data_IF_222308026028
#
_entry.id   IF_222308026028
#
_cell.length_a   1.000
_cell.length_b   1.000
_cell.length_c   1.000
_cell.angle_alpha   90.00
_cell.angle_beta   90.00
_cell.angle_gamma   90.00
#
_symmetry.space_group_name_H-M   'P 1'
#
loop_
_entity.id
_entity.type
_entity.pdbx_description
1 polymer ?
#
# COMPACT_ATOMS: atom_id res chain seq x y z
N UNK A 1 7.62 -2.63 11.87
CA UNK A 1 7.78 -1.60 11.45
C UNK A 1 9.10 -1.37 9.89
N UNK A 2 8.72 -0.18 9.29
CA UNK A 2 9.20 0.22 8.37
C UNK A 2 10.14 1.41 8.49
N UNK A 3 11.56 1.76 8.17
CA UNK A 3 12.26 2.90 9.04
C UNK A 3 12.91 3.38 7.81
N UNK A 4 12.88 4.46 6.98
CA UNK A 4 13.44 4.57 5.52
C UNK A 4 14.62 5.99 5.85
N UNK A 5 15.41 6.35 5.75
CA UNK A 5 16.78 6.83 5.97
C UNK A 5 17.06 7.74 4.57
N UNK A 6 16.86 8.90 4.76
CA UNK A 6 17.34 9.65 3.01
C UNK A 6 17.28 8.66 1.72
N UNK A 7 15.92 8.50 1.76
CA UNK A 7 15.54 7.82 0.51
C UNK A 7 15.58 8.59 -0.91
N UNK A 8 16.58 8.37 -1.58
CA UNK A 8 16.32 8.87 -3.01
C UNK A 8 16.22 7.92 -3.69
N UNK A 9 15.52 8.18 -5.08
CA UNK A 9 15.08 7.72 -6.23
C UNK A 9 15.46 8.65 -7.85
N UNK A 10 16.32 8.30 -8.61
CA UNK A 10 16.28 8.66 -9.63
C UNK A 10 16.42 7.75 -10.70
N UNK A 11 15.16 8.33 -11.98
CA UNK A 11 14.89 7.97 -13.65
C UNK A 11 16.23 8.87 -14.32
N UNK A 12 17.18 8.37 -14.76
CA UNK A 12 18.43 9.30 -15.78
C UNK A 12 18.40 10.24 -14.73
N UNK A 13 18.22 11.45 -14.99
CA UNK A 13 18.58 13.43 -14.60
C UNK A 13 17.45 13.37 -13.86
N UNK A 14 16.04 12.89 -13.32
CA UNK A 14 15.09 13.38 -13.09
C UNK A 14 15.07 12.50 -11.47
N UNK A 15 15.08 13.29 -10.74
CA UNK A 15 14.78 13.15 -9.13
C UNK A 15 13.75 13.09 -8.85
N UNK A 16 13.10 11.97 -8.26
CA UNK A 16 11.62 11.45 -8.16
C UNK A 16 11.12 11.37 -6.92
N UNK A 17 12.04 10.89 -6.15
CA UNK A 17 12.29 10.78 -4.47
C UNK A 17 13.66 11.30 -4.07
N UNK A 18 13.61 12.73 -3.17
CA UNK A 18 14.55 13.22 -2.66
C UNK A 18 15.02 13.64 -1.45
N UNK A 19 15.47 12.67 -0.71
CA UNK A 19 15.61 12.32 0.64
C UNK A 19 14.55 12.08 1.36
N UNK A 20 13.89 11.04 1.64
CA UNK A 20 12.74 10.80 2.39
C UNK A 20 13.43 10.07 3.38
N UNK A 21 12.98 10.50 4.56
CA UNK A 21 12.92 10.16 5.96
C UNK A 21 11.54 9.97 6.32
N UNK A 22 11.61 8.90 7.27
CA UNK A 22 9.52 8.13 7.19
C UNK A 22 10.11 7.01 7.64
N UNK A 23 9.21 6.73 8.94
CA UNK A 23 9.05 5.73 9.70
C UNK A 23 7.64 4.90 10.18
N UNK A 24 7.31 3.96 10.53
CA UNK A 24 5.92 3.48 10.57
C UNK A 24 6.37 2.43 11.78
N UNK A 25 5.84 2.96 12.77
CA UNK A 25 6.01 1.82 13.60
C UNK A 25 5.09 0.77 13.76
N UNK A 26 5.73 -0.50 14.79
CA UNK A 26 4.43 -1.53 14.66
C UNK A 26 3.48 -1.85 14.58
N UNK A 27 2.40 -2.11 14.17
CA UNK A 27 1.23 -2.32 14.29
C UNK A 27 0.41 -0.93 14.00
N UNK A 28 0.74 0.42 13.18
CA UNK A 28 0.48 1.59 12.71
C UNK A 28 0.18 1.38 11.68
N UNK A 29 -1.19 2.17 11.31
CA UNK A 29 -1.33 2.51 9.92
C UNK A 29 -1.00 4.10 9.82
N UNK A 30 -0.20 3.57 8.80
CA UNK A 30 0.31 5.26 8.12
C UNK A 30 -0.16 5.54 6.49
N UNK A 31 -0.99 6.44 6.55
CA UNK A 31 -1.93 6.78 5.01
C UNK A 31 -0.76 8.41 4.68
N UNK A 32 -0.10 7.71 2.92
CA UNK A 32 0.61 8.89 2.81
C UNK A 32 0.10 9.22 1.19
N UNK A 33 -0.52 10.79 2.02
CA UNK A 33 -1.27 11.55 0.85
C UNK A 33 -0.43 12.27 -0.64
N UNK A 34 -0.55 12.72 -1.48
CA UNK A 34 0.03 13.14 -2.21
C UNK A 34 -0.64 13.91 -3.65
N UNK A 35 0.06 14.43 -4.56
CA UNK A 35 -0.55 14.49 -6.03
C UNK A 35 -0.29 13.34 -6.79
N UNK A 36 -0.81 13.66 -8.13
CA UNK A 36 -0.29 12.51 -8.93
C UNK A 36 1.21 12.89 -9.21
N UNK A 37 2.28 12.09 -9.66
CA UNK A 37 3.73 12.44 -9.57
C UNK A 37 4.52 12.53 -8.18
N UNK A 38 3.65 13.08 -6.94
CA UNK A 38 4.51 13.17 -6.28
C UNK A 38 5.71 12.39 -5.93
N UNK A 39 5.54 10.93 -6.64
CA UNK A 39 6.59 9.80 -5.75
C UNK A 39 6.03 8.81 -5.24
N UNK A 40 4.31 8.93 -5.11
CA UNK A 40 4.06 7.61 -4.67
C UNK A 40 4.34 5.91 -4.39
N UNK A 41 3.89 6.05 -5.81
CA UNK A 41 4.23 4.54 -6.18
C UNK A 41 5.79 4.13 -6.64
N UNK A 42 6.36 5.19 -6.67
CA UNK A 42 7.53 5.59 -6.65
C UNK A 42 8.38 4.45 -5.49
N UNK A 43 7.67 4.91 -4.50
CA UNK A 43 8.26 4.41 -2.96
C UNK A 43 7.64 3.40 -2.46
N UNK A 44 6.47 3.09 -2.81
CA UNK A 44 5.70 2.03 -2.84
C UNK A 44 6.46 0.70 -3.45
N UNK A 45 6.70 0.85 -4.91
CA UNK A 45 7.95 -0.07 -5.34
C UNK A 45 9.23 -0.15 -5.07
N UNK A 46 9.68 0.45 -4.57
CA UNK A 46 10.78 0.18 -3.49
C UNK A 46 10.81 -0.61 -2.53
N UNK A 47 9.66 -0.20 -1.70
CA UNK A 47 9.38 -0.89 -0.61
C UNK A 47 9.38 -2.38 -0.67
N UNK A 48 8.38 -2.61 -1.79
CA UNK A 48 8.04 -3.70 -2.53
C UNK A 48 9.30 -4.65 -3.33
N UNK A 49 10.29 -4.21 -3.03
CA UNK A 49 11.50 -4.77 -4.09
C UNK A 49 11.21 -4.62 -4.90
N UNK A 50 10.76 -3.93 -6.14
CA UNK A 50 10.03 -3.67 -7.29
C UNK A 50 11.02 -2.71 -8.22
N UNK A 51 11.55 -2.12 -7.77
CA UNK A 51 12.64 -0.95 -7.78
C UNK A 51 13.83 -1.19 -6.74
N UNK A 52 14.67 -0.44 -7.48
CA UNK A 52 16.34 -0.19 -6.87
C UNK A 52 16.09 1.25 -6.04
N UNK A 53 16.51 1.86 -5.02
CA UNK A 53 16.77 2.82 -4.35
C UNK A 53 18.05 3.46 -5.47
N UNK A 54 18.33 4.29 -5.59
CA UNK A 54 19.14 5.14 -5.83
C UNK A 54 20.05 5.46 -4.97
N UNK A 55 19.70 5.98 -3.43
CA UNK A 55 20.99 5.96 -2.29
C UNK A 55 19.81 5.73 -1.35
N UNK A 56 20.02 5.85 0.12
CA UNK A 56 19.67 6.23 1.21
C UNK A 56 19.23 4.12 1.78
N UNK A 57 18.92 4.56 2.77
CA UNK A 57 18.49 3.10 3.25
C UNK A 57 16.95 2.67 3.87
N UNK A 58 16.91 1.57 3.55
CA UNK A 58 15.40 1.14 3.90
C UNK A 58 15.25 -0.34 4.87
N UNK A 59 14.71 -0.44 5.87
CA UNK A 59 14.16 -1.35 6.96
C UNK A 59 13.04 -2.05 7.03
N UNK A 60 12.73 -3.07 6.98
CA UNK A 60 11.71 -3.55 7.11
C UNK A 60 11.07 -4.68 7.86
N UNK A 61 10.32 -4.65 8.70
CA UNK A 61 10.76 -5.77 10.03
C UNK A 61 11.78 -6.67 10.14
N UNK A 62 12.68 -5.52 10.39
CA UNK A 62 14.21 -5.91 10.81
C UNK A 62 15.28 -6.06 9.67
N UNK A 63 14.76 -6.41 8.40
CA UNK A 63 15.22 -6.39 7.01
C UNK A 63 15.71 -5.59 6.48
N UNK A 64 17.09 -5.47 6.14
CA UNK A 64 17.31 -4.38 5.40
C UNK A 64 17.28 -4.63 3.65
N UNK A 65 16.58 -4.18 3.11
CA UNK A 65 16.12 -3.98 1.87
C UNK A 65 16.86 -4.30 0.61
N UNK A 66 18.21 -3.85 0.98
CA UNK A 66 19.46 -3.57 -0.24
C UNK A 66 19.93 -5.53 -0.57
N UNK A 67 19.66 -6.03 1.04
CA UNK A 67 20.46 -7.54 1.07
C UNK A 67 19.13 -8.63 1.41
N UNK A 68 18.77 -8.15 1.96
CA UNK A 68 17.45 -9.54 2.68
C UNK A 68 16.18 -8.63 2.21
N UNK A 69 16.00 -8.81 0.57
CA UNK A 69 14.88 -8.57 -0.39
C UNK A 69 14.19 -9.38 -0.06
N UNK A 70 14.39 -10.74 -0.35
CA UNK A 70 13.65 -12.24 0.09
C UNK A 70 12.65 -12.07 1.12
N UNK A 71 13.46 -12.01 1.83
CA UNK A 71 13.16 -12.49 3.60
C UNK A 71 11.94 -10.80 3.57
N UNK A 72 12.02 -9.88 3.39
CA UNK A 72 10.68 -8.82 3.20
C UNK A 72 9.79 -9.32 2.92
N UNK A 73 10.09 -10.09 1.12
CA UNK A 73 9.12 -10.43 0.05
C UNK A 73 8.15 -11.58 1.31
N UNK A 74 8.16 -12.10 1.86
CA UNK A 74 7.67 -13.01 2.83
C UNK A 74 6.96 -12.32 4.10
N UNK A 75 7.48 -11.35 4.61
CA UNK A 75 6.97 -10.40 5.62
C UNK A 75 5.94 -9.54 5.09
N UNK A 76 5.99 -9.07 3.47
CA UNK A 76 4.85 -8.32 3.02
C UNK A 76 3.90 -8.60 2.18
N UNK A 77 3.01 -8.36 2.50
CA UNK A 77 1.90 -7.94 1.21
C UNK A 77 1.23 -6.80 0.33
N UNK A 78 1.33 -6.85 -0.75
CA UNK A 78 1.76 -5.89 -2.19
C UNK A 78 0.08 -5.57 -2.57
N UNK A 79 -0.93 -4.70 -2.53
CA UNK A 79 -1.82 -4.24 -3.27
C UNK A 79 -1.42 -3.09 -3.69
N UNK A 80 -1.84 -3.42 -4.90
CA UNK A 80 -1.49 -2.15 -6.03
C UNK A 80 -2.78 -1.95 -7.33
N UNK A 81 -2.87 -0.72 -7.93
CA UNK A 81 -3.44 -1.05 -9.32
C UNK A 81 -3.99 -1.68 -10.25
N UNK A 82 -2.33 -2.74 -10.15
CA UNK A 82 -2.50 -3.67 -10.65
C UNK A 82 -2.59 -5.27 -9.49
N UNK A 83 -3.27 -6.10 -9.89
CA UNK A 83 -4.10 -6.78 -9.21
C UNK A 83 -3.34 -8.47 -8.83
N UNK A 84 -2.48 -8.13 -10.28
CA UNK A 84 -1.23 -9.71 -10.54
C UNK A 84 -1.93 -10.72 -10.09
N UNK A 85 -3.31 -10.60 -11.14
CA UNK A 85 -4.15 -12.15 -10.74
C UNK A 85 -4.50 -12.57 -11.98
N UNK A 86 -4.45 -14.06 -12.23
CA UNK A 86 -4.50 -14.64 -13.45
C UNK A 86 -6.16 -14.90 -13.90
N UNK A 87 -5.95 -13.81 -14.94
CA UNK A 87 -7.74 -13.56 -15.67
C UNK A 87 -8.38 -15.07 -15.43
N UNK A 88 -7.99 -16.04 -16.06
CA UNK A 88 -8.45 -17.65 -16.65
C UNK A 88 -8.78 -18.57 -15.66
N UNK A 89 -7.62 -17.96 -14.66
CA UNK A 89 -7.43 -18.89 -13.08
C UNK A 89 -9.08 -18.46 -12.29
N UNK A 90 -9.52 -19.36 -11.59
CA UNK A 90 -10.51 -18.99 -10.13
C UNK A 90 -9.86 -18.40 -9.33
N UNK A 91 -10.56 -17.56 -8.29
CA UNK A 91 -10.11 -17.57 -6.93
C UNK A 91 -9.67 -18.20 -6.29
N UNK A 92 -9.80 -19.72 -5.87
CA UNK A 92 -8.62 -20.38 -5.52
C UNK A 92 -8.32 -20.77 -6.35
N UNK A 93 -7.64 -20.89 -7.92
CA UNK A 93 -6.69 -21.17 -7.90
C UNK A 93 -5.28 -20.14 -8.08
N UNK A 94 -6.07 -19.25 -8.28
CA UNK A 94 -4.91 -17.85 -7.75
C UNK A 94 -4.11 -17.99 -6.52
N UNK A 95 -5.46 -18.34 -5.27
CA UNK A 95 -4.56 -18.50 -3.90
C UNK A 95 -3.62 -19.43 -4.04
N UNK A 96 -3.97 -20.33 -4.50
CA UNK A 96 -3.66 -21.58 -4.13
C UNK A 96 -1.98 -21.67 -4.67
N UNK A 97 -2.00 -20.86 -6.24
CA UNK A 97 -0.39 -20.83 -6.91
C UNK A 97 0.45 -19.67 -5.84
N UNK A 98 -0.15 -18.87 -5.51
CA UNK A 98 0.75 -17.73 -4.08
C UNK A 98 0.92 -18.39 -3.60
N UNK A 99 -0.19 -19.55 -2.65
CA UNK A 99 -0.10 -20.06 -1.16
C UNK A 99 1.34 -20.71 -1.48
N UNK A 100 1.21 -21.88 -2.37
CA UNK A 100 2.31 -22.76 -2.66
C UNK A 100 3.84 -21.55 -2.50
N UNK A 101 3.51 -20.46 -3.71
CA UNK A 101 4.95 -20.08 -3.37
C UNK A 101 5.38 -19.54 -1.98
N UNK A 102 4.70 -19.50 -1.55
CA UNK A 102 4.75 -18.58 -0.20
C UNK A 102 5.05 -19.72 0.91
N UNK A 103 5.07 -21.18 0.83
CA UNK A 103 4.89 -21.91 1.89
C UNK A 103 4.16 -21.61 2.42
N UNK A 104 2.88 -21.66 2.34
CA UNK A 104 1.24 -21.52 3.19
C UNK A 104 1.21 -22.84 3.94
N UNK A 105 1.00 -22.87 5.51
CA UNK A 105 0.72 -23.91 6.19
C UNK A 105 -0.67 -24.37 5.98
N UNK A 106 -1.34 -25.44 5.88
CA UNK A 106 -3.21 -25.65 5.96
C UNK A 106 -4.03 -25.13 4.83
N UNK A 107 -3.17 -24.84 3.81
CA UNK A 107 -3.12 -23.67 2.59
C UNK A 107 -4.75 -23.84 2.16
N UNK A 108 -5.54 -24.84 1.83
CA UNK A 108 -6.75 -24.99 1.28
C UNK A 108 -7.60 -24.27 2.70
N UNK A 109 -7.51 -24.25 3.84
CA UNK A 109 -8.45 -23.87 5.18
C UNK A 109 -8.13 -22.44 5.12
N UNK A 110 -6.98 -22.27 4.67
CA UNK A 110 -6.40 -20.62 4.76
C UNK A 110 -7.44 -19.82 2.95
N UNK A 111 -7.26 -20.42 2.20
CA UNK A 111 -7.67 -19.83 1.33
C UNK A 111 -9.36 -19.59 1.16
N UNK A 112 -9.81 -20.73 2.18
CA UNK A 112 -11.43 -20.67 2.34
C UNK A 112 -11.65 -19.39 3.28
N UNK A 113 -10.78 -19.57 4.44
CA UNK A 113 -10.64 -18.22 5.35
C UNK A 113 -10.70 -16.68 4.37
N UNK A 114 -9.40 -16.31 4.06
CA UNK A 114 -9.41 -15.16 3.03
C UNK A 114 -10.21 -14.68 2.14
N UNK A 115 -11.01 -15.98 1.39
CA UNK A 115 -12.15 -15.69 0.64
C UNK A 115 -13.22 -15.51 1.30
N UNK A 116 -13.50 -16.15 2.43
CA UNK A 116 -14.46 -15.68 3.35
C UNK A 116 -14.31 -14.14 3.84
N UNK A 117 -12.88 -13.85 4.43
CA UNK A 117 -13.03 -12.17 4.53
C UNK A 117 -13.09 -11.61 3.45
N UNK A 118 -13.04 -11.67 2.50
CA UNK A 118 -13.22 -10.90 1.27
C UNK A 118 -14.33 -10.79 1.14
N UNK A 119 -15.28 -11.70 1.47
CA UNK A 119 -16.60 -12.01 0.68
C UNK A 119 -17.00 -12.76 -0.75
N UNK A 120 -16.30 -13.22 -1.14
CA UNK A 120 -15.92 -13.86 -2.23
C UNK A 120 -15.90 -15.59 -2.22
N UNK A 121 -16.49 -16.42 -1.19
CA UNK A 121 -16.77 -17.38 -1.00
C UNK A 121 -17.37 -18.19 -2.13
N UNK A 122 -18.83 -16.96 -2.30
CA UNK A 122 -19.58 -17.95 -3.28
C UNK A 122 -19.43 -17.96 -4.37
N UNK A 123 -18.21 -16.81 -4.60
CA UNK A 123 -17.24 -16.90 -6.61
C UNK A 123 -15.87 -17.74 -6.43
N UNK A 124 -15.86 -18.89 -5.45
CA UNK A 124 -14.37 -19.69 -5.75
C UNK A 124 -14.30 -20.19 -6.65
N UNK A 125 -14.86 -21.00 -7.46
CA UNK A 125 -15.04 -21.70 -8.71
C UNK A 125 -15.40 -20.47 -9.99
N UNK A 126 -15.51 -19.41 -9.67
CA UNK A 126 -15.92 -18.72 -11.24
C UNK A 126 -14.21 -18.17 -11.52
N UNK A 127 -14.32 -17.72 -13.23
CA UNK A 127 -13.06 -17.44 -13.87
C UNK A 127 -12.85 -15.95 -13.11
N UNK A 128 -11.42 -15.29 -13.07
CA UNK A 128 -11.35 -14.01 -12.19
C UNK A 128 -11.72 -13.14 -13.57
N UNK A 129 -11.88 -13.42 -14.87
CA UNK A 129 -11.83 -12.73 -15.90
C UNK A 129 -13.30 -11.97 -15.93
N UNK A 130 -14.38 -12.62 -15.23
CA UNK A 130 -15.73 -12.53 -15.26
C UNK A 130 -16.24 -11.83 -13.86
N UNK A 131 -15.15 -11.40 -13.01
CA UNK A 131 -15.13 -10.51 -11.88
C UNK A 131 -15.44 -8.69 -12.10
N UNK A 132 -15.79 -8.28 -11.45
CA UNK A 132 -16.22 -6.17 -11.42
C UNK A 132 -14.36 -6.19 -10.73
N UNK A 133 -14.31 -4.88 -10.94
CA UNK A 133 -12.81 -4.54 -11.04
C UNK A 133 -12.85 -4.40 -8.95
N UNK A 134 -14.05 -4.18 -8.57
CA UNK A 134 -14.32 -4.33 -6.99
C UNK A 134 -13.92 -6.12 -6.44
N UNK A 135 -14.64 -6.33 -7.54
CA UNK A 135 -14.28 -8.17 -7.06
C UNK A 135 -12.65 -8.31 -7.22
N UNK A 136 -11.89 -8.11 -7.96
CA UNK A 136 -10.50 -8.09 -8.86
C UNK A 136 -9.89 -7.80 -7.49
N UNK A 137 -10.26 -5.89 -6.70
CA UNK A 137 -9.40 -5.58 -6.01
C UNK A 137 -9.50 -6.25 -4.41
N UNK A 138 -10.70 -6.80 -3.64
CA UNK A 138 -10.94 -7.33 -3.03
C UNK A 138 -10.09 -8.85 -2.83
N UNK A 139 -10.14 -9.65 -3.81
CA UNK A 139 -9.25 -10.52 -4.45
C UNK A 139 -7.58 -10.60 -4.16
N UNK A 140 -7.31 -9.14 -5.03
CA UNK A 140 -5.95 -8.64 -4.60
C UNK A 140 -5.19 -8.37 -3.18
N UNK A 141 -6.38 -8.30 -2.34
CA UNK A 141 -5.82 -8.29 -0.73
C UNK A 141 -6.36 -9.35 -0.16
N UNK A 142 -7.15 -10.67 -0.53
CA UNK A 142 -7.33 -11.85 -0.22
C UNK A 142 -5.57 -12.17 -0.44
N UNK A 143 -5.27 -12.34 -1.82
CA UNK A 143 -3.85 -12.89 -1.92
C UNK A 143 -2.85 -11.85 -1.45
N UNK A 144 -3.06 -10.99 -1.09
CA UNK A 144 -1.88 -10.17 -0.34
C UNK A 144 -1.70 -10.56 1.12
N UNK A 145 -2.70 -10.90 1.96
CA UNK A 145 -2.91 -11.45 3.19
C UNK A 145 -2.89 -12.91 3.32
N UNK A 146 -2.64 -13.75 1.96
CA UNK A 146 -2.45 -15.17 2.35
C UNK A 146 -1.48 -15.61 3.16
N UNK A 147 -0.50 -15.27 3.36
CA UNK A 147 0.81 -15.45 4.06
C UNK A 147 1.17 -14.89 5.46
N UNK A 148 -0.13 -14.18 5.74
CA UNK A 148 -0.10 -13.60 6.75
C UNK A 148 1.08 -12.36 7.07
N UNK A 149 1.23 -11.51 6.43
CA UNK A 149 2.49 -10.55 6.48
C UNK A 149 2.28 -9.54 7.42
N UNK A 150 3.18 -9.48 7.95
CA UNK A 150 3.28 -8.52 8.94
C UNK A 150 3.34 -6.95 8.90
N UNK A 151 4.00 -6.62 7.33
CA UNK A 151 3.23 -5.35 6.15
C UNK A 151 2.66 -5.42 5.10
N UNK A 152 1.48 -4.48 5.36
CA UNK A 152 0.81 -4.50 4.34
C UNK A 152 1.01 -3.24 3.94
N UNK A 153 1.65 -3.10 2.41
CA UNK A 153 1.93 -2.04 1.21
C UNK A 153 0.38 -1.44 0.01
N UNK A 154 -0.37 -0.85 0.03
CA UNK A 154 -0.92 -0.04 -0.49
C UNK A 154 -0.94 0.85 -1.06
N UNK A 155 -1.12 0.58 -2.53
CA UNK A 155 -0.46 1.70 -3.74
C UNK A 155 -2.26 2.15 -4.04
N UNK A 156 -2.23 3.13 -3.60
CA UNK A 156 -4.00 3.84 -4.22
C UNK A 156 -4.86 2.82 -4.58
N UNK A 157 -5.50 1.96 -3.46
CA UNK A 157 -6.44 0.19 -3.39
C UNK A 157 -7.39 0.66 -4.20
N UNK A 158 -7.97 1.96 -3.82
CA UNK A 158 -9.57 2.20 -4.44
C UNK A 158 -9.45 2.82 -5.91
N UNK A 159 -8.33 3.30 -6.24
CA UNK A 159 -8.57 3.90 -7.79
C UNK A 159 -8.93 3.19 -8.97
N UNK A 160 -10.08 3.73 -9.28
CA UNK A 160 -11.22 3.01 -10.35
C UNK A 160 -12.34 2.54 -10.00
N UNK A 161 -12.59 2.31 -8.63
CA UNK A 161 -13.87 1.92 -7.96
C UNK A 161 -14.83 2.57 -8.02
N UNK A 162 -16.02 2.52 -8.25
CA UNK A 162 -17.25 3.09 -8.03
C UNK A 162 -17.25 3.52 -6.25
N UNK A 163 -18.03 4.56 -5.75
CA UNK A 163 -17.96 4.91 -4.86
C UNK A 163 -18.40 3.98 -3.58
N UNK A 164 -19.54 2.88 -4.10
CA UNK A 164 -19.61 1.73 -3.13
C UNK A 164 -18.52 0.65 -3.21
N UNK A 165 -18.13 0.20 -4.29
CA UNK A 165 -17.15 -0.51 -4.45
C UNK A 165 -15.96 -0.26 -3.48
N UNK A 166 -15.61 1.23 -3.27
CA UNK A 166 -14.65 1.96 -2.64
C UNK A 166 -15.09 2.21 -0.75
N UNK A 167 -15.90 2.41 -0.52
CA UNK A 167 -16.56 2.24 1.06
C UNK A 167 -16.07 0.95 1.08
N UNK A 168 -16.98 -0.56 0.79
CA UNK A 168 -16.90 -1.56 0.98
C UNK A 168 -15.14 -2.12 0.99
N UNK A 169 -14.29 -1.73 0.50
CA UNK A 169 -13.09 -1.76 0.38
C UNK A 169 -11.93 -1.44 1.48
N UNK A 170 -12.78 -0.03 1.71
CA UNK A 170 -12.58 0.77 2.96
C UNK A 170 -12.83 0.22 4.51
N UNK A 171 -13.63 -1.18 4.56
CA UNK A 171 -14.68 -1.57 5.77
C UNK A 171 -13.22 -2.38 5.66
N UNK A 172 -13.15 -3.55 4.59
CA UNK A 172 -12.33 -4.53 4.28
C UNK A 172 -10.99 -4.24 4.77
N UNK A 173 -10.34 -3.28 4.68
CA UNK A 173 -8.85 -2.95 4.98
C UNK A 173 -8.79 -2.49 6.72
N UNK A 174 -10.03 -1.67 7.25
CA UNK A 174 -10.08 -1.72 8.53
C UNK A 174 -10.07 -2.75 9.38
N UNK A 175 -10.67 -4.36 8.59
CA UNK A 175 -11.01 -5.27 8.92
C UNK A 175 -9.74 -5.65 8.85
N UNK A 176 -8.86 -5.64 7.99
CA UNK A 176 -7.71 -6.85 7.59
C UNK A 176 -6.48 -5.93 8.15
N UNK A 177 -6.29 -4.56 8.19
CA UNK A 177 -5.32 -3.82 8.21
C UNK A 177 -4.69 -3.56 9.88
N UNK A 178 -5.72 -4.11 11.39
CA UNK A 178 -5.65 -3.58 12.34
C UNK A 178 -5.06 -4.47 13.61
N UNK A 179 -4.53 -3.76 14.39
CA UNK A 179 -3.34 -4.29 15.56
C UNK A 179 -2.47 -5.05 14.80
N UNK A 180 -1.88 -5.84 14.05
CA UNK A 180 -1.28 -7.19 13.88
C UNK A 180 -0.47 -6.37 13.23
N UNK A 181 -0.31 -5.21 12.38
CA UNK A 181 0.46 -5.28 10.39
C UNK A 181 0.57 -4.22 10.78
N UNK A 182 1.90 -3.59 10.18
CA UNK A 182 2.12 -2.33 10.41
C UNK A 182 1.46 -2.04 8.52
N UNK A 183 0.70 -1.19 8.12
CA UNK A 183 0.64 -0.67 7.04
C UNK A 183 0.85 0.76 6.34
N UNK A 184 1.26 0.95 5.30
CA UNK A 184 1.22 1.55 4.48
C UNK A 184 0.62 2.23 3.26
N UNK A 185 -0.35 3.08 2.97
CA UNK A 185 -1.51 3.18 2.32
C UNK A 185 -0.68 4.28 1.38
N UNK A 186 -1.00 4.48 0.14
CA UNK A 186 -1.27 5.67 -1.08
C UNK A 186 -2.28 5.99 -1.20
N UNK A 187 -2.73 7.21 -0.51
CA UNK A 187 -3.91 7.66 -1.83
C UNK A 187 -3.60 9.30 -2.56
N UNK A 188 -4.83 9.78 -3.33
CA UNK A 188 -4.76 11.26 -3.77
C UNK A 188 -5.72 11.74 -3.46
N UNK A 189 -6.74 10.90 -2.25
CA UNK A 189 -7.71 11.55 -1.59
C UNK A 189 -7.42 11.91 -0.58
N UNK A 190 -7.76 13.37 0.48
CA UNK A 190 -7.38 13.87 1.57
C UNK A 190 -8.15 13.56 2.31
N UNK A 191 -9.59 13.53 2.34
CA UNK A 191 -10.54 12.96 3.69
C UNK A 191 -10.28 11.33 3.94
N UNK A 192 -10.33 10.34 2.60
CA UNK A 192 -9.90 8.56 3.32
C UNK A 192 -8.88 8.86 4.11
N UNK A 193 -7.56 9.57 3.66
CA UNK A 193 -6.66 9.52 3.98
C UNK A 193 -6.02 9.63 5.66
N UNK A 194 -7.52 11.10 5.89
CA UNK A 194 -7.34 11.43 6.70
C UNK A 194 -7.92 10.08 7.77
N UNK A 195 -9.23 9.87 7.46
CA UNK A 195 -10.27 9.10 8.22
C UNK A 195 -9.52 7.65 8.45
N UNK A 196 -8.72 6.86 7.68
CA UNK A 196 -7.94 5.64 7.60
C UNK A 196 -6.72 5.48 8.28
N UNK A 197 -5.81 6.25 8.26
CA UNK A 197 -5.06 5.83 8.93
C UNK A 197 -4.55 6.45 10.75
N UNK A 198 -4.07 5.78 11.66
CA UNK A 198 -3.83 6.57 12.93
C UNK A 198 -2.57 7.35 12.58
N UNK A 199 -2.05 8.04 11.78
CA UNK A 199 -0.73 8.77 11.35
C UNK A 199 -1.20 9.01 9.83
N UNK A 200 -1.01 10.47 9.40
CA UNK A 200 -1.54 11.03 7.93
C UNK A 200 0.23 11.81 7.51
N UNK A 201 0.78 11.34 6.35
CA UNK A 201 1.78 11.97 5.86
C UNK A 201 2.11 12.58 4.49
N UNK A 202 2.17 13.74 3.92
CA UNK A 202 1.67 14.44 2.83
C UNK A 202 3.11 14.10 2.01
N UNK A 203 3.77 13.75 0.55
CA UNK A 203 4.58 13.14 0.06
C UNK A 203 4.22 14.75 -1.17
N UNK A 204 4.98 15.49 -0.91
CA UNK A 204 5.18 16.08 -2.01
C UNK A 204 6.41 16.79 -2.75
N UNK A 205 6.92 16.97 -3.83
CA UNK A 205 8.28 17.03 -4.62
C UNK A 205 8.82 16.02 -4.46
N UNK A 206 8.90 14.67 -4.33
CA UNK A 206 9.85 13.89 -3.50
C UNK A 206 9.96 13.99 -2.34
N UNK A 207 9.32 14.77 -1.62
CA UNK A 207 9.68 14.62 -0.11
C UNK A 207 9.08 14.70 0.93
N UNK A 208 8.80 14.22 2.12
CA UNK A 208 8.18 14.52 3.07
C UNK A 208 7.35 15.54 3.80
N UNK A 209 6.75 16.07 2.90
CA UNK A 209 6.78 17.71 3.26
C UNK A 209 5.85 17.84 4.64
N UNK A 210 4.74 17.17 5.35
CA UNK A 210 4.23 17.06 6.41
C UNK A 210 3.68 15.82 7.44
N UNK A 211 3.93 15.17 8.45
CA UNK A 211 3.09 14.58 9.16
C UNK A 211 2.36 14.90 10.39
N UNK A 212 1.22 14.29 10.75
CA UNK A 212 0.54 14.37 11.40
C UNK A 212 -0.37 13.05 12.21
N UNK A 213 -0.37 13.25 13.51
CA UNK A 213 -1.05 11.82 14.22
C UNK A 213 -2.96 12.02 13.97
N UNK A 214 -3.69 11.09 14.11
CA UNK A 214 -4.86 11.18 13.55
C UNK A 214 -5.57 12.31 14.85
N UNK A 215 -6.51 13.12 14.30
CA UNK A 215 -7.67 13.39 15.26
C UNK A 215 -6.44 14.81 16.00
N UNK A 216 -5.43 15.37 15.32
CA UNK A 216 -4.22 16.58 15.54
C UNK A 216 -4.82 17.74 14.76
N UNK A 217 -5.34 17.41 13.56
CA UNK A 217 -6.10 18.06 13.02
C UNK A 217 -7.37 17.45 12.01
N UNK A 218 -8.51 18.76 12.01
CA UNK A 218 -9.80 18.59 11.07
C UNK A 218 -9.76 18.56 9.63
N UNK A 219 -10.54 18.23 8.87
CA UNK A 219 -10.27 18.28 7.58
C UNK A 219 -9.81 19.81 7.00
N UNK A 220 -10.72 20.39 7.42
CA UNK A 220 -10.46 21.54 6.79
C UNK A 220 -8.62 22.32 6.86
N UNK A 221 -8.28 22.36 8.35
CA UNK A 221 -7.05 22.65 8.65
C UNK A 221 -5.88 21.74 7.79
N UNK A 222 -6.46 19.96 7.56
CA UNK A 222 -5.32 19.28 6.43
C UNK A 222 -5.27 20.03 5.02
N UNK A 223 -6.90 20.07 4.68
CA UNK A 223 -6.98 20.67 3.05
C UNK A 223 -5.58 21.72 3.50
N UNK A 224 -5.69 22.36 4.01
CA UNK A 224 -5.17 24.29 3.99
C UNK A 224 -3.41 23.65 3.84
N UNK A 225 -2.82 22.58 5.07
CA UNK A 225 -1.82 22.13 4.91
C UNK A 225 -1.23 21.56 4.11
N UNK A 226 -2.42 20.60 3.11
CA UNK A 226 -1.91 19.86 1.81
C UNK A 226 -1.76 20.89 0.90
N UNK A 227 -2.26 21.89 0.34
CA UNK A 227 -2.31 22.88 -0.32
C UNK A 227 -0.97 23.44 -0.50
N UNK A 228 -0.75 24.28 1.04
CA UNK A 228 0.60 25.26 1.02
C UNK A 228 1.39 24.28 0.74
N UNK A 229 1.65 22.84 1.34
CA UNK A 229 2.94 21.95 0.47
C UNK A 229 2.83 21.62 -0.45
N UNK A 230 1.90 21.44 -1.35
CA UNK A 230 1.87 21.39 -3.09
C UNK A 230 2.45 22.36 -3.36
N UNK A 231 1.84 23.88 -3.34
CA UNK A 231 2.63 25.06 -3.69
C UNK A 231 3.93 25.33 -3.64
N UNK A 232 4.10 25.01 -2.19
CA UNK A 232 5.47 25.23 -1.77
C UNK A 232 6.59 24.41 -2.43
N UNK A 233 6.09 23.14 -2.81
CA UNK A 233 6.92 22.36 -3.90
C UNK A 233 6.65 23.43 -5.57
N UNK A 234 5.81 23.72 -5.98
CA UNK A 234 5.81 24.25 -7.10
C UNK A 234 6.19 25.39 -7.66
N UNK A 235 6.93 25.76 -6.28
CA UNK A 235 7.71 27.57 -6.82
C UNK A 235 8.93 26.96 -6.77
N UNK A 236 9.67 25.78 -6.04
CA UNK A 236 10.78 25.69 -5.67
C UNK A 236 11.71 24.67 -7.21
N UNK A 237 10.25 24.38 -8.11
CA UNK A 237 10.91 23.74 -9.64
C UNK A 237 10.81 24.84 -10.21
N UNK A 238 10.29 26.02 -10.39
CA UNK A 238 10.82 27.03 -11.34
C UNK A 238 12.03 27.96 -11.30
N UNK A 239 12.84 27.52 -10.24
CA UNK A 239 14.01 28.02 -9.91
C UNK A 239 14.98 27.21 -9.95
#
# INVERSE_FOLDING_TARGET
MIEIRGLIKSFGHKAVLKGIDLEVADGQFLTLVGPNGAGKTTLIRILATLSRATSGTVWMDGFDLADESIDIRRHMGLVSHQTLLYGDLTPEENLRFYGRMYDVPDLEDRIGTVLRQVGLEGRRHDPVRTFSRGMQQRLAIARAILHRPSVLLLDEPDTGLDQHAAEMLHELLASVGTKDRTVLMTTHNLERGLSMGDRVAVLAGGRIAYEADKGTLDVEGFHEIYYRSVREDSLRVKV
#
